data_IF_502013568802
#
_entry.id   IF_502013568802
#
_cell.length_a   1.000
_cell.length_b   1.000
_cell.length_c   1.000
_cell.angle_alpha   90.00
_cell.angle_beta   90.00
_cell.angle_gamma   90.00
#
_symmetry.space_group_name_H-M   'P 1'
#
loop_
_entity.id
_entity.type
_entity.pdbx_description
1 polymer ?
#
# COMPACT_ATOMS: atom_id res chain seq x y z
N UNK A 1 -19.32 -8.95 2.83
CA UNK A 1 -18.08 -9.07 2.78
C UNK A 1 -18.10 -7.87 3.97
N UNK A 2 -17.41 -7.75 5.34
CA UNK A 2 -17.50 -6.44 5.72
C UNK A 2 -15.78 -6.03 5.71
N UNK A 3 -15.63 -4.62 5.64
CA UNK A 3 -14.15 -4.22 5.20
C UNK A 3 -13.77 -3.30 5.74
N UNK A 4 -12.70 -2.75 6.59
CA UNK A 4 -11.91 -2.18 7.26
C UNK A 4 -10.47 -2.11 6.09
N UNK A 5 -10.20 -0.31 5.51
CA UNK A 5 -9.10 0.14 5.34
C UNK A 5 -8.37 0.24 6.42
N UNK A 6 -6.80 -0.29 5.97
CA UNK A 6 -5.97 0.27 6.83
C UNK A 6 -4.53 0.33 6.33
N UNK A 7 -4.68 1.90 6.83
CA UNK A 7 -3.28 3.18 5.63
C UNK A 7 -2.05 2.84 6.56
N UNK A 8 -1.05 2.35 6.24
CA UNK A 8 0.06 1.99 6.68
C UNK A 8 1.19 2.18 5.31
N UNK A 9 1.92 3.21 5.22
CA UNK A 9 2.79 3.12 4.00
C UNK A 9 3.98 4.43 4.47
N UNK A 10 5.04 3.97 5.57
CA UNK A 10 6.07 4.65 5.76
C UNK A 10 7.27 5.64 4.47
N UNK A 11 6.90 4.90 2.94
CA UNK A 11 7.71 5.20 2.42
C UNK A 11 7.02 5.83 1.44
N UNK A 12 5.77 6.98 1.70
CA UNK A 12 5.82 7.40 0.81
C UNK A 12 6.18 8.82 1.19
N UNK A 13 7.43 9.68 -0.01
CA UNK A 13 7.96 10.51 0.17
C UNK A 13 8.09 11.82 -1.10
N UNK A 14 7.55 13.19 -0.57
CA UNK A 14 8.20 13.64 0.32
C UNK A 14 6.87 13.33 1.39
N UNK A 15 6.87 14.19 2.63
CA UNK A 15 6.36 14.21 3.62
C UNK A 15 4.87 14.65 3.34
N UNK A 16 5.07 16.00 2.41
CA UNK A 16 4.00 16.50 1.70
C UNK A 16 3.13 15.83 1.01
N UNK A 17 3.26 14.81 -0.08
CA UNK A 17 3.09 13.78 -0.46
C UNK A 17 2.10 12.53 0.35
N UNK A 18 2.51 11.90 1.51
CA UNK A 18 1.66 11.53 2.45
C UNK A 18 1.28 11.70 3.13
N UNK A 19 0.66 13.28 3.53
CA UNK A 19 -0.08 13.82 3.78
C UNK A 19 -1.51 14.19 2.65
N UNK A 20 -0.78 14.11 1.61
CA UNK A 20 -1.53 14.18 0.40
C UNK A 20 -2.51 12.84 0.00
N UNK A 21 -1.48 11.97 0.00
CA UNK A 21 -2.40 10.35 0.24
C UNK A 21 -3.33 9.82 1.09
N UNK A 22 -2.87 10.02 2.34
CA UNK A 22 -3.48 9.96 3.68
C UNK A 22 -4.57 10.92 3.68
N UNK A 23 -5.05 12.23 3.22
CA UNK A 23 -6.26 13.41 2.94
C UNK A 23 -7.07 12.22 2.33
N UNK A 24 -6.57 12.18 0.64
CA UNK A 24 -7.52 11.61 -0.64
C UNK A 24 -8.18 10.22 0.45
N UNK A 25 -7.09 9.72 1.33
CA UNK A 25 -7.98 8.13 1.44
C UNK A 25 -8.92 8.17 2.25
N UNK A 26 -9.24 9.11 3.60
CA UNK A 26 -9.51 9.96 4.64
C UNK A 26 -11.12 10.25 3.95
N UNK A 27 -11.13 11.07 2.97
CA UNK A 27 -12.23 11.79 2.19
C UNK A 27 -12.94 10.65 1.24
N UNK A 28 -12.21 9.87 0.65
CA UNK A 28 -12.62 8.63 0.02
C UNK A 28 -13.17 7.74 1.18
N UNK A 29 -12.91 7.53 1.75
CA UNK A 29 -13.59 6.75 3.18
C UNK A 29 -14.76 7.31 3.79
N UNK A 30 -15.22 8.54 3.74
CA UNK A 30 -16.50 8.84 4.18
C UNK A 30 -16.64 9.38 3.39
N UNK A 31 -16.90 9.33 2.21
CA UNK A 31 -17.45 9.27 0.81
C UNK A 31 -17.67 7.85 0.64
N UNK A 32 -17.49 7.07 0.90
CA UNK A 32 -17.74 5.50 0.81
C UNK A 32 -18.34 4.66 1.90
N UNK A 33 -18.48 5.27 2.79
CA UNK A 33 -18.99 4.66 4.16
C UNK A 33 -17.78 3.52 4.63
N UNK A 34 -16.65 3.49 4.30
CA UNK A 34 -15.71 2.44 4.55
C UNK A 34 -14.58 2.99 5.98
N UNK A 35 -15.43 2.18 6.67
CA UNK A 35 -14.54 2.25 8.24
C UNK A 35 -12.67 2.15 7.83
N UNK A 36 -11.94 3.12 8.26
CA UNK A 36 -10.58 3.49 7.88
C UNK A 36 -9.57 3.50 9.59
N UNK A 37 -8.84 2.72 9.46
CA UNK A 37 -7.81 2.88 10.34
C UNK A 37 -6.71 3.33 9.83
N UNK A 38 -5.87 4.41 10.32
CA UNK A 38 -4.62 5.22 9.80
C UNK A 38 -3.78 4.91 10.87
N UNK A 39 -2.49 4.30 10.16
CA UNK A 39 -1.34 4.53 11.18
C UNK A 39 -0.31 5.81 10.50
N UNK A 40 -0.12 6.68 11.34
CA UNK A 40 0.61 7.71 10.85
C UNK A 40 2.43 7.66 10.88
N UNK A 41 2.89 6.39 11.20
CA UNK A 41 4.28 6.28 11.67
C UNK A 41 4.79 6.85 10.40
N UNK A 42 6.13 7.15 10.34
CA UNK A 42 6.37 7.57 9.41
C UNK A 42 8.24 7.43 9.33
N UNK A 43 8.65 6.47 9.67
CA UNK A 43 9.65 5.42 9.57
C UNK A 43 10.69 5.99 8.91
N UNK A 44 11.07 7.05 8.22
CA UNK A 44 11.63 6.78 6.73
C UNK A 44 13.06 6.50 7.17
N UNK A 45 14.10 6.69 8.22
CA UNK A 45 15.22 6.41 8.78
C UNK A 45 15.27 4.64 8.22
N UNK A 46 14.32 3.79 9.03
CA UNK A 46 14.09 2.66 8.55
C UNK A 46 14.21 2.08 7.20
N UNK A 47 13.05 2.77 6.53
CA UNK A 47 12.18 3.16 5.28
C UNK A 47 13.79 3.23 4.51
N UNK A 48 14.71 3.92 4.46
CA UNK A 48 15.72 3.97 3.75
C UNK A 48 16.94 3.11 3.86
N UNK A 49 17.51 2.89 5.45
CA UNK A 49 17.98 1.59 5.36
C UNK A 49 17.89 0.69 5.60
N UNK A 50 16.39 -0.21 4.81
CA UNK A 50 16.05 -1.27 4.36
C UNK A 50 15.93 -1.40 2.70
N UNK A 51 15.62 -0.15 2.36
CA UNK A 51 15.56 0.11 0.83
C UNK A 51 17.03 -0.21 0.34
N UNK A 52 17.99 0.80 0.86
CA UNK A 52 19.60 0.87 0.59
C UNK A 52 20.23 -0.85 0.57
N UNK A 53 20.04 -1.28 1.74
CA UNK A 53 20.56 -2.63 2.07
C UNK A 53 19.97 -4.01 1.03
N UNK A 54 18.81 -3.17 0.29
CA UNK A 54 17.51 -4.33 -0.60
C UNK A 54 18.18 -4.17 -2.44
N UNK A 55 19.01 -2.94 -1.92
CA UNK A 55 19.36 -2.04 -3.72
C UNK A 55 18.56 -2.06 -4.30
N UNK A 56 18.95 -2.64 -5.80
CA UNK A 56 17.70 -3.03 -6.85
C UNK A 56 15.87 -3.79 -6.49
N UNK A 57 16.23 -4.51 -5.45
CA UNK A 57 14.86 -5.06 -5.23
C UNK A 57 14.44 -4.28 -4.04
N UNK A 58 15.05 -2.98 -3.24
CA UNK A 58 13.69 -2.32 -2.64
C UNK A 58 12.25 -2.07 -2.50
N UNK A 59 12.09 -2.65 -3.49
CA UNK A 59 10.10 -2.79 -3.79
C UNK A 59 10.49 -4.22 -2.57
N UNK A 60 11.01 -4.95 -2.40
CA UNK A 60 10.71 -6.13 -1.79
C UNK A 60 10.30 -5.97 -0.22
N UNK A 61 10.96 -5.07 0.50
CA UNK A 61 11.41 -4.41 1.66
C UNK A 61 9.88 -3.91 1.92
N UNK A 62 9.62 -2.40 0.84
CA UNK A 62 8.72 -2.26 0.73
C UNK A 62 7.42 -3.05 1.17
N UNK A 63 7.27 -3.75 0.07
CA UNK A 63 6.14 -4.66 0.01
C UNK A 63 6.18 -5.54 1.73
N UNK A 64 7.52 -6.11 2.32
CA UNK A 64 7.39 -7.19 3.36
C UNK A 64 7.32 -5.83 5.06
N UNK A 65 7.45 -4.54 4.69
CA UNK A 65 7.46 -3.69 6.13
C UNK A 65 5.67 -3.38 5.98
N UNK A 66 4.78 -3.13 4.98
CA UNK A 66 3.79 -2.75 4.63
C UNK A 66 2.84 -4.57 5.15
N UNK A 67 3.12 -5.09 4.53
CA UNK A 67 2.10 -6.56 4.74
C UNK A 67 2.49 -7.02 6.23
N UNK A 68 3.41 -7.04 6.58
CA UNK A 68 3.60 -7.16 7.84
C UNK A 68 2.49 -6.26 9.33
N UNK A 69 2.90 -5.29 8.67
CA UNK A 69 1.93 -4.44 9.39
C UNK A 69 1.09 -4.20 9.65
N UNK A 70 0.10 -4.73 8.00
CA UNK A 70 -1.37 -5.25 8.26
C UNK A 70 -1.46 -6.48 8.48
N UNK A 71 -0.97 -7.46 8.29
CA UNK A 71 -0.98 -8.91 9.13
C UNK A 71 -1.10 -8.61 10.68
N UNK A 72 0.00 -8.02 11.03
CA UNK A 72 0.12 -7.65 12.62
C UNK A 72 -1.36 -6.75 13.09
N UNK A 73 -1.76 -6.06 12.79
CA UNK A 73 -3.12 -5.26 13.10
C UNK A 73 -3.67 -5.91 12.65
N UNK A 74 -4.13 -6.80 11.62
CA UNK A 74 -5.01 -7.64 11.48
C UNK A 74 -5.18 -8.71 12.80
N UNK A 75 -4.44 -9.58 13.11
CA UNK A 75 -4.12 -10.54 14.70
C UNK A 75 -4.64 -9.96 15.31
N UNK A 76 -4.32 -8.60 15.57
CA UNK A 76 -4.30 -7.72 17.61
C UNK A 76 -6.10 -7.30 17.69
N UNK A 77 -6.65 -7.01 15.73
CA UNK A 77 -8.01 -6.98 16.18
C UNK A 77 -8.89 -7.91 15.48
N UNK A 78 -8.35 -9.21 15.58
CA UNK A 78 -9.56 -10.37 14.89
C UNK A 78 -9.79 -10.38 13.70
N UNK A 79 -9.34 -9.87 13.24
CA UNK A 79 -9.67 -9.68 11.02
C UNK A 79 -9.62 -11.11 10.34
N UNK A 80 -10.51 -12.18 9.90
CA UNK A 80 -10.16 -12.97 9.34
C UNK A 80 -9.04 -13.04 8.10
N UNK A 81 -9.08 -12.04 7.36
CA UNK A 81 -8.00 -12.49 6.47
C UNK A 81 -7.36 -10.72 5.90
N UNK A 82 -6.77 -11.11 5.46
CA UNK A 82 -5.79 -9.69 4.77
C UNK A 82 -5.65 -9.63 3.35
N UNK A 83 -5.94 -8.21 2.73
CA UNK A 83 -5.46 -7.74 1.46
C UNK A 83 -4.99 -7.13 1.44
N UNK A 84 -4.43 -6.32 0.06
CA UNK A 84 -3.61 -4.99 -0.30
C UNK A 84 -3.58 -4.55 -1.31
N UNK A 85 -3.72 -3.13 -1.16
CA UNK A 85 -3.95 -2.02 -2.48
C UNK A 85 -2.48 -2.10 -3.12
N UNK A 86 -1.63 -3.32 -2.93
CA UNK A 86 -0.27 -2.79 -3.66
C UNK A 86 -1.15 -4.05 -5.03
N UNK A 87 -1.93 -4.58 -4.85
CA UNK A 87 -2.48 -5.45 -5.89
C UNK A 87 -3.57 -4.76 -7.01
N UNK A 88 -3.46 -3.83 -6.89
CA UNK A 88 -3.79 -2.84 -7.83
C UNK A 88 -2.85 -2.33 -8.85
N UNK A 89 -2.44 -2.02 -8.71
CA UNK A 89 -1.44 -1.46 -9.91
C UNK A 89 -0.40 -2.70 -10.89
N UNK A 90 0.01 -1.84 -12.07
CA UNK A 90 0.52 -3.11 -13.07
C UNK A 90 1.62 -3.04 -13.05
N UNK A 91 2.16 -2.55 -11.65
CA UNK A 91 3.80 -1.66 -12.12
C UNK A 91 4.27 -2.85 -10.66
N UNK A 92 3.35 -3.25 -10.26
CA UNK A 92 3.72 -3.96 -8.42
C UNK A 92 3.99 -5.69 -8.75
N UNK A 93 5.10 -6.34 -8.45
CA UNK A 93 5.65 -7.36 -8.66
C UNK A 93 4.32 -8.30 -7.95
N UNK A 94 3.44 -8.78 -8.44
CA UNK A 94 2.30 -9.58 -7.64
C UNK A 94 2.63 -10.72 -7.05
N UNK A 95 3.28 -11.68 -8.12
CA UNK A 95 4.01 -13.09 -7.36
C UNK A 95 5.05 -13.01 -6.58
N UNK A 96 5.45 -12.17 -6.08
CA UNK A 96 6.71 -11.58 -4.70
C UNK A 96 5.61 -11.41 -3.34
N UNK A 97 4.82 -10.30 -3.98
CA UNK A 97 3.54 -9.76 -3.18
C UNK A 97 2.55 -11.21 -2.39
N UNK A 98 1.96 -11.91 -3.54
CA UNK A 98 1.76 -13.56 -3.01
C UNK A 98 2.11 -14.07 -2.28
N UNK A 99 3.40 -14.34 -2.42
CA UNK A 99 4.68 -15.03 -2.00
C UNK A 99 4.72 -14.74 -0.30
N UNK A 100 4.78 -13.41 -0.10
CA UNK A 100 4.94 -12.66 1.15
C UNK A 100 3.55 -12.36 2.04
N UNK A 101 2.63 -12.60 1.18
CA UNK A 101 1.08 -13.19 1.99
C UNK A 101 0.59 -14.01 2.55
N UNK A 102 0.97 -15.22 2.20
CA UNK A 102 1.31 -16.64 1.75
C UNK A 102 2.20 -17.02 3.30
N UNK A 103 3.24 -16.72 3.10
CA UNK A 103 4.43 -16.78 4.26
C UNK A 103 3.74 -16.16 5.61
N UNK A 104 3.33 -14.98 5.42
CA UNK A 104 2.92 -13.66 6.63
C UNK A 104 1.42 -14.77 6.90
N UNK A 105 1.15 -14.97 6.35
CA UNK A 105 -0.63 -16.19 6.85
C UNK A 105 -0.83 -17.46 7.35
N UNK A 106 0.94 -17.82 7.49
CA UNK A 106 0.73 -18.94 8.02
C UNK A 106 1.91 -18.40 9.62
N UNK A 107 2.88 -17.28 9.10
CA UNK A 107 3.29 -17.04 10.15
C UNK A 107 1.86 -16.31 11.21
N UNK A 108 0.92 -15.29 11.14
CA UNK A 108 0.23 -14.46 12.19
C UNK A 108 -1.43 -15.30 12.00
N UNK A 109 -1.42 -16.47 11.15
CA UNK A 109 -2.59 -17.23 11.42
C UNK A 109 -3.77 -16.56 10.75
N UNK A 110 -3.34 -15.76 9.81
CA UNK A 110 -4.69 -14.58 9.32
C UNK A 110 -4.84 -15.30 7.49
N UNK A 111 -5.69 -15.16 7.11
CA UNK A 111 -5.89 -15.63 5.84
C UNK A 111 -5.47 -14.63 4.93
N UNK A 112 -4.23 -14.42 3.90
CA UNK A 112 -4.48 -13.95 2.88
C UNK A 112 -4.76 -13.91 1.71
N UNK A 113 -6.22 -13.30 1.48
CA UNK A 113 -7.14 -12.91 0.09
C UNK A 113 -6.37 -12.21 -1.18
N UNK A 114 -5.40 -13.22 -1.56
CA UNK A 114 -4.98 -12.46 -2.96
C UNK A 114 -6.33 -12.34 -3.77
N UNK A 115 -5.99 -11.18 -4.78
CA UNK A 115 -7.08 -10.98 -6.11
C UNK A 115 -6.25 -10.02 -6.71
N UNK A 116 -6.00 -10.27 -7.78
CA UNK A 116 -5.93 -9.10 -8.97
C UNK A 116 -6.62 -8.21 -9.50
N UNK A 117 -6.23 -7.34 -8.49
CA UNK A 117 -7.25 -5.91 -8.78
C UNK A 117 -7.04 -5.22 -10.22
N UNK A 118 -5.70 -5.73 -11.55
CA UNK A 118 -5.32 -4.92 -12.12
C UNK A 118 -6.78 -4.82 -13.56
N UNK A 119 -7.44 -5.93 -13.61
CA UNK A 119 -8.87 -6.12 -13.80
C UNK A 119 -10.02 -4.92 -13.69
N UNK A 120 -9.87 -4.58 -12.46
CA UNK A 120 -10.55 -3.18 -12.25
C UNK A 120 -9.85 -2.33 -12.77
N UNK A 121 -8.46 -1.82 -13.10
CA UNK A 121 -7.23 -0.69 -13.21
C UNK A 121 -8.70 0.33 -14.22
N UNK A 122 -9.19 0.16 -14.96
CA UNK A 122 -9.74 1.06 -16.28
C UNK A 122 -11.15 1.86 -15.26
N UNK A 123 -12.03 0.88 -14.88
CA UNK A 123 -13.08 1.43 -13.76
C UNK A 123 -12.36 2.35 -12.50
N UNK A 124 -11.20 1.87 -11.99
CA UNK A 124 -11.16 2.72 -10.56
C UNK A 124 -10.20 3.68 -11.52
N UNK A 125 -9.82 3.89 -12.80
CA UNK A 125 -9.34 5.44 -13.26
C UNK A 125 -10.58 6.04 -13.13
N UNK A 126 -11.45 5.60 -14.01
CA UNK A 126 -13.18 6.48 -14.05
C UNK A 126 -13.85 7.36 -13.13
N UNK A 127 -13.87 6.24 -11.87
CA UNK A 127 -14.34 6.11 -10.82
C UNK A 127 -13.66 7.48 -10.11
N UNK A 128 -12.21 7.41 -9.91
CA UNK A 128 -11.40 8.42 -9.27
C UNK A 128 -11.56 9.46 -10.22
N UNK A 129 -11.61 10.19 -11.38
CA UNK A 129 -12.12 10.86 -12.11
C UNK A 129 -13.46 12.00 -11.73
N UNK A 130 -14.24 10.91 -11.46
CA UNK A 130 -15.53 11.34 -11.02
C UNK A 130 -15.99 12.14 -10.06
N UNK A 131 -14.89 11.47 -8.99
CA UNK A 131 -14.85 11.97 -7.46
C UNK A 131 -13.74 13.51 -7.22
N UNK A 132 -13.12 13.62 -8.62
CA UNK A 132 -11.99 14.30 -8.21
C UNK A 132 -10.96 13.90 -7.55
N UNK A 133 -10.64 13.00 -7.26
CA UNK A 133 -9.47 12.26 -6.62
C UNK A 133 -8.33 12.70 -6.99
N UNK A 134 -7.41 12.66 -6.36
CA UNK A 134 -5.98 13.19 -5.97
C UNK A 134 -5.38 11.54 -6.17
N UNK A 135 -4.39 11.63 -7.50
CA UNK A 135 -3.95 10.36 -8.22
C UNK A 135 -2.41 10.47 -8.64
N UNK A 136 -1.63 10.11 -7.73
CA UNK A 136 -0.42 9.80 -7.56
C UNK A 136 -0.05 9.28 -8.78
N UNK A 137 1.03 9.94 -9.28
CA UNK A 137 2.30 10.10 -10.33
C UNK A 137 3.46 8.84 -10.06
N UNK A 138 3.56 8.32 -9.21
CA UNK A 138 4.76 7.42 -8.93
C UNK A 138 4.67 6.82 -7.51
N UNK A 139 5.10 5.61 -7.30
CA UNK A 139 5.02 4.51 -6.42
C UNK A 139 4.67 5.27 -4.44
N UNK A 140 5.42 6.35 -4.57
CA UNK A 140 5.49 7.08 -3.44
C UNK A 140 6.90 7.08 -2.66
N UNK A 141 7.85 5.68 -3.20
CA UNK A 141 9.36 6.20 -2.76
C UNK A 141 10.15 7.61 -3.15
N UNK A 142 11.27 8.09 -2.71
CA UNK A 142 12.06 9.30 -2.95
C UNK A 142 12.99 8.51 -4.46
N UNK A 143 12.98 7.03 -4.57
CA UNK A 143 13.84 6.58 -5.32
C UNK A 143 13.18 6.16 -6.92
N UNK A 144 11.55 6.13 -6.65
CA UNK A 144 10.52 5.88 -7.82
C UNK A 144 10.12 7.88 -8.41
N UNK A 145 10.23 8.76 -6.85
CA UNK A 145 10.27 10.32 -7.79
C UNK A 145 11.63 10.77 -8.31
N UNK A 146 12.95 10.14 -7.92
CA UNK A 146 14.15 10.34 -8.91
C UNK A 146 14.05 9.84 -9.93
N UNK A 147 13.34 8.54 -10.02
CA UNK A 147 13.56 8.33 -11.50
C UNK A 147 12.89 8.67 -12.43
N UNK A 148 11.69 8.95 -11.93
CA UNK A 148 10.49 10.22 -12.40
C UNK A 148 11.13 11.33 -13.28
N UNK A 149 12.12 11.88 -12.50
CA UNK A 149 12.12 13.20 -12.66
C UNK A 149 13.36 13.45 -13.98
N UNK A 150 14.26 11.90 -13.58
CA UNK A 150 15.39 11.92 -14.11
C UNK A 150 15.05 11.16 -15.77
N UNK A 151 14.34 10.70 -16.20
CA UNK A 151 14.21 10.27 -16.89
C UNK A 151 12.97 10.98 -17.77
N UNK A 152 12.34 11.90 -17.24
CA UNK A 152 11.54 13.25 -17.77
C UNK A 152 12.23 14.00 -18.67
#
# INVERSE_FOLDING_TARGET
MDVTGYFFNPNIHPLTEFRKRLITLENYANIALLPLITDKEYELESFLEGALGYGKDRCLFCYKTRLEKAFQKAADDRYDAVTTTLLYSKHQRHDSIREMGDELADVYRIRFFYQDFRKGWKVGIEESKKINMYRQQYCGCIFSERDRYRDA
#
